data_IF_643686410877
#
_entry.id   IF_643686410877
#
_cell.length_a   1.000
_cell.length_b   1.000
_cell.length_c   1.000
_cell.angle_alpha   90.00
_cell.angle_beta   90.00
_cell.angle_gamma   90.00
#
_symmetry.space_group_name_H-M   'P 1'
#
loop_
_entity.id
_entity.type
_entity.pdbx_description
1 polymer ?
#
# COMPACT_ATOMS: atom_id res chain seq x y z
N UNK A 1 6.06 8.93 15.45
CA UNK A 1 4.54 10.26 15.02
C UNK A 1 3.39 9.32 15.23
N UNK A 2 2.37 9.63 15.84
CA UNK A 2 0.99 8.76 15.78
C UNK A 2 0.93 8.15 14.69
N UNK A 3 0.31 7.32 14.43
CA UNK A 3 -0.68 5.77 13.65
C UNK A 3 -2.45 7.38 13.27
N UNK A 4 -2.44 7.39 12.13
CA UNK A 4 -3.58 8.34 11.88
C UNK A 4 -4.55 7.22 11.49
N UNK A 5 -6.02 7.56 11.69
CA UNK A 5 -6.99 6.41 10.77
C UNK A 5 -8.28 7.21 10.45
N UNK A 6 -8.56 6.61 9.08
CA UNK A 6 -9.77 7.56 7.84
C UNK A 6 -10.70 6.67 8.06
N UNK A 7 -11.75 7.15 7.94
CA UNK A 7 -12.75 6.29 8.26
C UNK A 7 -14.17 7.00 6.90
N UNK A 8 -13.90 6.25 5.68
CA UNK A 8 -15.20 6.96 4.63
C UNK A 8 -15.94 6.25 4.17
N UNK A 9 -17.03 7.08 3.79
CA UNK A 9 -18.53 6.42 3.62
C UNK A 9 -18.37 6.12 2.45
N UNK A 10 -19.59 5.07 2.16
CA UNK A 10 -19.80 4.48 0.74
C UNK A 10 -20.16 5.30 -0.44
N UNK A 11 -19.44 5.63 -1.33
CA UNK A 11 -19.61 6.29 -2.85
C UNK A 11 -20.51 5.88 -3.85
N UNK A 12 -21.08 4.51 -2.76
CA UNK A 12 -21.79 3.73 -3.93
C UNK A 12 -21.23 3.46 -5.39
N UNK A 13 -19.66 3.11 -5.52
CA UNK A 13 -18.84 2.73 -6.59
C UNK A 13 -17.81 2.08 -6.78
N UNK A 14 -17.63 2.26 -5.39
CA UNK A 14 -15.78 1.77 -5.60
C UNK A 14 -16.02 1.14 -3.80
N UNK A 15 -16.04 -0.32 -3.98
CA UNK A 15 -16.11 -1.29 -2.88
C UNK A 15 -15.70 -0.99 -1.51
N UNK A 16 -15.99 -0.99 0.09
CA UNK A 16 -15.63 -0.22 0.77
C UNK A 16 -16.28 -0.48 2.25
N UNK A 17 -15.39 -0.68 3.22
CA UNK A 17 -15.08 -1.80 4.49
C UNK A 17 -15.91 -0.79 5.09
N UNK A 18 -17.60 -0.14 5.70
CA UNK A 18 -18.27 0.38 6.65
C UNK A 18 -17.96 0.55 8.01
N UNK A 19 -16.95 -0.77 8.09
CA UNK A 19 -16.20 -0.66 10.04
C UNK A 19 -14.86 -0.69 10.06
N UNK A 20 -14.19 -0.79 9.34
CA UNK A 20 -12.83 -0.97 9.46
C UNK A 20 -12.01 0.30 8.21
N UNK A 21 -11.41 1.00 9.56
CA UNK A 21 -10.34 2.49 9.10
C UNK A 21 -9.29 2.13 8.21
N UNK A 22 -9.02 2.69 7.22
CA UNK A 22 -7.49 3.22 6.56
C UNK A 22 -6.75 3.56 7.90
N UNK A 23 -5.62 3.01 8.11
CA UNK A 23 -4.72 3.73 8.89
C UNK A 23 -3.28 4.21 8.03
N UNK A 24 -2.50 4.73 8.20
CA UNK A 24 -1.99 5.57 7.61
C UNK A 24 -0.56 6.00 8.47
N UNK A 25 0.81 4.81 8.23
CA UNK A 25 1.42 5.04 9.07
C UNK A 25 2.90 5.43 8.71
N UNK A 26 2.82 7.12 9.61
CA UNK A 26 4.06 7.89 8.85
C UNK A 26 5.41 7.92 8.81
N UNK A 27 5.75 7.73 8.06
CA UNK A 27 7.37 7.43 7.73
C UNK A 27 7.78 6.24 7.98
N UNK A 28 7.09 5.36 7.59
CA UNK A 28 7.20 3.99 7.11
C UNK A 28 8.27 3.21 6.93
N UNK A 29 8.54 3.63 5.89
CA UNK A 29 10.18 3.23 4.82
C UNK A 29 11.13 4.15 4.89
N UNK A 30 11.56 4.04 5.17
CA UNK A 30 12.73 4.90 5.43
C UNK A 30 13.52 4.75 3.69
N UNK A 31 13.40 6.08 2.55
CA UNK A 31 14.17 5.69 1.45
C UNK A 31 15.22 6.88 1.27
N UNK A 32 15.83 7.66 1.88
CA UNK A 32 16.23 8.11 1.75
C UNK A 32 17.96 8.55 1.13
N UNK A 33 18.81 8.74 0.63
CA UNK A 33 20.09 8.27 0.05
C UNK A 33 20.23 6.93 -0.17
N UNK A 34 19.16 5.97 -0.69
CA UNK A 34 18.98 5.23 -1.33
C UNK A 34 19.74 5.64 -2.84
N UNK A 35 20.26 4.77 -2.97
CA UNK A 35 21.10 4.38 -5.08
C UNK A 35 19.64 3.91 -5.58
N UNK A 36 18.64 2.85 -5.36
CA UNK A 36 17.53 2.62 -5.63
C UNK A 36 16.64 2.32 -4.36
N UNK A 37 15.82 3.12 -4.84
CA UNK A 37 14.49 3.81 -3.60
C UNK A 37 13.38 2.46 -3.55
N UNK A 38 13.37 0.98 -4.36
CA UNK A 38 12.35 0.35 -4.42
C UNK A 38 12.78 -1.08 -3.67
N UNK A 39 14.51 -0.93 -3.36
CA UNK A 39 15.16 -1.77 -2.32
C UNK A 39 14.51 -1.86 -0.91
N UNK A 40 14.04 -0.76 -0.30
CA UNK A 40 13.91 -0.98 0.94
C UNK A 40 12.29 -1.42 1.07
N UNK A 41 11.53 -1.41 -0.02
CA UNK A 41 10.15 -2.07 0.04
C UNK A 41 10.26 -3.61 -0.53
N UNK A 42 11.18 -3.88 -1.44
CA UNK A 42 11.33 -5.28 -1.64
C UNK A 42 11.69 -5.81 -1.04
N UNK A 43 12.97 -5.11 0.19
CA UNK A 43 13.54 -6.04 1.76
C UNK A 43 12.45 -6.40 2.28
N UNK A 44 11.60 -4.87 2.68
CA UNK A 44 10.79 -5.44 3.64
C UNK A 44 8.97 -6.26 2.93
N UNK A 45 8.56 -6.30 2.23
CA UNK A 45 7.74 -6.76 1.80
C UNK A 45 8.06 -8.09 2.08
N UNK A 46 9.65 -8.85 1.68
CA UNK A 46 9.81 -10.04 1.41
C UNK A 46 10.69 -10.84 2.60
N UNK A 47 10.58 -9.90 3.83
CA UNK A 47 10.66 -9.96 4.75
C UNK A 47 9.05 -10.49 5.84
N UNK A 48 8.26 -10.20 5.11
CA UNK A 48 6.60 -10.37 5.78
C UNK A 48 6.35 -11.36 4.75
N UNK A 49 6.79 -12.30 3.96
CA UNK A 49 6.48 -12.95 3.29
C UNK A 49 5.73 -12.78 1.93
N UNK A 50 5.84 -11.54 1.44
CA UNK A 50 5.42 -10.88 -0.29
C UNK A 50 6.63 -11.11 -0.80
N UNK A 51 7.00 -12.43 -1.25
CA UNK A 51 8.00 -12.37 -2.25
C UNK A 51 7.37 -12.59 -3.86
N UNK A 52 8.42 -12.85 -4.64
CA UNK A 52 7.77 -12.89 -6.22
C UNK A 52 7.08 -11.57 -6.60
N UNK A 53 7.74 -10.33 -6.31
CA UNK A 53 7.28 -8.90 -6.18
C UNK A 53 8.05 -8.54 -7.92
N UNK A 54 7.66 -7.52 -8.40
CA UNK A 54 7.66 -6.68 -9.96
C UNK A 54 7.64 -5.58 -9.45
N UNK A 55 8.27 -4.62 -10.30
CA UNK A 55 8.46 -3.38 -10.43
C UNK A 55 7.43 -2.52 -11.75
N UNK A 56 6.56 -2.24 -11.55
CA UNK A 56 5.92 -0.97 -12.89
C UNK A 56 5.54 0.29 -12.48
N UNK A 57 5.03 0.87 -13.18
CA UNK A 57 3.84 1.51 -12.95
C UNK A 57 2.43 1.20 -12.79
N UNK A 58 1.53 2.78 -12.21
CA UNK A 58 0.18 2.24 -11.72
C UNK A 58 -0.70 3.36 -12.80
N UNK A 59 -2.06 2.51 -12.96
CA UNK A 59 -2.65 2.79 -13.64
C UNK A 59 -3.22 4.24 -13.49
N UNK A 60 -3.72 5.09 -14.21
CA UNK A 60 -4.42 6.41 -13.90
C UNK A 60 -5.72 6.31 -14.33
N UNK A 61 -6.16 5.05 -14.18
CA UNK A 61 -7.51 4.63 -13.74
C UNK A 61 -7.94 3.85 -12.54
N UNK A 62 -9.36 3.88 -12.05
CA UNK A 62 -9.74 3.16 -10.85
C UNK A 62 -9.82 1.71 -11.07
N UNK A 63 -9.10 0.79 -10.00
CA UNK A 63 -9.48 -0.87 -10.53
C UNK A 63 -8.95 -1.11 -9.12
N UNK A 64 -9.85 -2.43 -8.41
CA UNK A 64 -9.67 -3.32 -7.33
C UNK A 64 -9.92 -4.47 -8.04
N UNK A 65 -9.18 -5.21 -6.84
CA UNK A 65 -9.05 -6.67 -6.63
C UNK A 65 -10.53 -7.37 -5.90
N UNK A 66 -10.98 -8.15 -6.28
CA UNK A 66 -12.15 -9.28 -5.39
C UNK A 66 -11.69 -10.19 -4.52
N UNK A 67 -10.25 -10.58 -5.60
CA UNK A 67 -10.03 -12.08 -4.49
C UNK A 67 -8.63 -12.43 -4.32
N UNK A 68 -7.84 -11.16 -4.50
CA UNK A 68 -6.39 -10.36 -4.28
C UNK A 68 -6.36 -9.66 -3.49
N UNK A 69 -4.83 -9.85 -1.94
CA UNK A 69 -4.39 -8.82 -1.30
C UNK A 69 -3.55 -8.61 -2.03
N UNK A 70 -2.90 -6.91 -2.24
CA UNK A 70 -1.96 -6.44 -2.82
C UNK A 70 -1.17 -5.67 -1.64
N UNK A 71 0.33 -5.42 -1.93
CA UNK A 71 1.29 -4.88 -1.40
C UNK A 71 2.15 -4.14 -2.59
N UNK A 72 1.95 -3.12 -2.27
CA UNK A 72 3.01 -2.01 -3.48
C UNK A 72 3.67 -0.66 -2.63
N UNK A 73 4.71 -0.32 -3.10
CA UNK A 73 5.56 0.52 -2.82
C UNK A 73 5.67 1.38 -4.03
N UNK A 74 5.87 2.57 -3.82
CA UNK A 74 5.43 3.49 -4.88
C UNK A 74 6.61 4.88 -4.44
#
# INVERSE_FOLDING_TARGET
MAVQTFLFADDGQTPNNPRLPMLVYPAAVEVAGQVDPAVPFETLFARHGWTDGWRNGVFSFLHFHTTAHEVLGI
#
